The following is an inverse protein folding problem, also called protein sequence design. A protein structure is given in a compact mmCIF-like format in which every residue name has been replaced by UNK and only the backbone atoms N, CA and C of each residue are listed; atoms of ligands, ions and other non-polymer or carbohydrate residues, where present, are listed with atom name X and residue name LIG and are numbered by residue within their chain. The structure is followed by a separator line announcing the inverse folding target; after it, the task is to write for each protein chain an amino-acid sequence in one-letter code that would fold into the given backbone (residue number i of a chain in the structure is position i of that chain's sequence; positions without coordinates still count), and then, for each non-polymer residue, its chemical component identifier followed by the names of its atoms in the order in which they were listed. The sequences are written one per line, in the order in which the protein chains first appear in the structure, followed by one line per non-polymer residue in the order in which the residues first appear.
data_IF_760682362144
#
_entry.id   IF_760682362144
#
_cell.length_a   1.000
_cell.length_b   1.000
_cell.length_c   1.000
_cell.angle_alpha   90.00
_cell.angle_beta   90.00
_cell.angle_gamma   90.00
#
_symmetry.space_group_name_H-M   'P 1'
#
loop_
_entity.id
_entity.type
_entity.pdbx_description
1 polymer ?
#
# COMPACT_ATOMS: atom_id res chain seq x y z
N UNK A 1 0.22 -1.70 18.17
CA UNK A 1 0.55 -2.10 17.35
C UNK A 1 1.57 -0.93 16.05
N UNK A 2 2.16 -1.33 15.46
CA UNK A 2 2.07 -0.94 13.91
C UNK A 2 1.43 -2.35 12.73
N UNK A 3 0.02 -1.62 12.40
CA UNK A 3 -0.59 -2.63 11.35
C UNK A 3 0.17 -3.48 10.64
N UNK A 4 0.88 -2.56 9.87
CA UNK A 4 1.70 -2.65 8.97
C UNK A 4 2.76 -4.07 9.27
N UNK A 5 3.49 -3.82 10.65
CA UNK A 5 4.09 -4.95 10.77
C UNK A 5 3.46 -6.25 11.52
N UNK A 6 2.31 -6.66 12.22
CA UNK A 6 1.79 -7.16 12.58
C UNK A 6 0.77 -7.81 10.98
N UNK A 7 0.86 -7.54 9.97
CA UNK A 7 0.41 -7.98 8.78
C UNK A 7 1.52 -8.55 7.73
N UNK A 8 2.48 -7.92 7.85
CA UNK A 8 3.41 -8.78 6.72
C UNK A 8 4.97 -8.55 7.40
N UNK A 9 5.09 -8.48 8.69
CA UNK A 9 6.33 -8.93 9.13
C UNK A 9 6.69 -9.72 10.03
N UNK A 10 6.70 -10.95 9.89
CA UNK A 10 6.48 -12.18 10.53
C UNK A 10 7.90 -12.52 12.24
N UNK A 11 8.68 -11.80 11.23
CA UNK A 11 10.23 -11.52 12.10
C UNK A 11 9.45 -10.19 13.38
N UNK A 12 8.89 -9.54 13.24
CA UNK A 12 8.58 -8.36 14.15
C UNK A 12 7.94 -8.68 15.51
N UNK A 13 8.22 -8.26 16.73
CA UNK A 13 7.57 -8.45 17.86
C UNK A 13 5.96 -7.81 17.87
N UNK A 14 5.35 -6.90 16.98
CA UNK A 14 4.09 -6.63 16.84
C UNK A 14 3.50 -7.67 16.14
N UNK A 15 4.01 -8.81 14.91
CA UNK A 15 3.67 -9.83 14.39
C UNK A 15 3.20 -11.22 15.40
N UNK A 16 4.28 -11.16 16.46
CA UNK A 16 4.45 -12.00 17.42
C UNK A 16 2.98 -11.75 18.67
N UNK A 17 2.70 -10.34 19.00
CA UNK A 17 1.79 -9.44 20.13
C UNK A 17 0.50 -9.82 18.92
N UNK A 18 0.46 -9.94 17.60
CA UNK A 18 -1.14 -9.94 17.14
C UNK A 18 -1.43 -11.18 17.21
N UNK A 19 -0.19 -12.14 16.74
CA UNK A 19 -0.62 -13.68 16.50
C UNK A 19 -1.20 -14.22 18.13
N UNK A 20 -0.40 -13.95 18.92
CA UNK A 20 -0.65 -13.79 20.39
C UNK A 20 -2.06 -13.95 20.72
N UNK A 21 -2.33 -12.11 21.02
CA UNK A 21 -3.28 -11.60 21.00
C UNK A 21 -4.89 -11.23 20.49
N UNK A 22 -4.54 -11.71 19.27
CA UNK A 22 -5.59 -11.17 18.26
C UNK A 22 -5.70 -12.31 17.11
N UNK A 23 -5.21 -13.33 17.54
CA UNK A 23 -5.28 -14.34 15.87
C UNK A 23 -6.11 -14.40 15.31
N UNK A 24 -7.68 -14.88 15.53
CA UNK A 24 -8.18 -15.20 14.62
C UNK A 24 -8.70 -13.79 13.65
N UNK A 25 -8.60 -12.65 13.88
CA UNK A 25 -8.37 -10.99 13.65
C UNK A 25 -7.79 -10.66 12.79
N UNK A 26 -6.34 -11.40 13.05
CA UNK A 26 -5.00 -10.92 12.01
C UNK A 26 -5.04 -11.92 11.24
N UNK A 27 -5.77 -13.36 11.34
CA UNK A 27 -5.81 -14.01 10.17
C UNK A 27 -6.54 -13.95 9.73
N UNK A 28 -7.85 -13.19 9.25
CA UNK A 28 -8.85 -12.98 8.68
C UNK A 28 -8.69 -12.18 7.89
N UNK A 29 -8.21 -10.89 8.00
CA UNK A 29 -7.43 -9.53 7.72
C UNK A 29 -6.36 -10.31 6.86
N UNK A 30 -5.11 -11.00 7.06
CA UNK A 30 -4.50 -11.39 6.17
C UNK A 30 -4.73 -12.18 5.27
N UNK A 31 -5.60 -13.18 5.24
CA UNK A 31 -6.33 -13.91 4.55
C UNK A 31 -7.21 -12.81 3.30
N UNK A 32 -8.16 -12.31 3.81
CA UNK A 32 -8.47 -11.60 2.86
C UNK A 32 -7.79 -10.04 2.09
N UNK A 33 -6.83 -9.95 2.67
CA UNK A 33 -5.43 -8.93 1.71
C UNK A 33 -5.10 -9.81 1.22
N UNK A 34 -4.87 -11.39 1.35
CA UNK A 34 -4.17 -12.08 0.02
C UNK A 34 -5.04 -12.55 -0.90
N UNK A 35 -6.79 -12.26 -0.59
CA UNK A 35 -7.89 -12.73 -1.34
C UNK A 35 -7.42 -11.25 -2.67
N UNK A 36 -7.48 -10.21 -1.97
CA UNK A 36 -7.40 -8.85 -2.87
C UNK A 36 -6.36 -8.93 -3.52
N UNK A 37 -4.90 -9.30 -3.19
CA UNK A 37 -3.31 -9.48 -3.47
C UNK A 37 -3.84 -10.41 -4.79
N UNK A 38 -4.39 -11.41 -4.69
CA UNK A 38 -4.60 -12.70 -6.00
C UNK A 38 -5.67 -12.89 -6.63
N UNK A 39 -6.78 -11.31 -6.56
CA UNK A 39 -7.88 -10.98 -7.45
C UNK A 39 -8.83 -12.13 -7.43
N UNK A 40 -9.40 -13.02 -6.01
CA UNK A 40 -9.85 -13.94 -5.85
C UNK A 40 -11.03 -13.24 -5.00
N UNK A 41 -12.47 -12.86 -5.67
CA UNK A 41 -12.98 -12.49 -5.24
C UNK A 41 -14.03 -13.20 -4.46
N UNK A 42 -14.13 -14.53 -4.63
CA UNK A 42 -15.00 -15.51 -4.38
C UNK A 42 -14.63 -15.58 -2.95
N UNK A 43 -13.01 -15.93 -2.79
CA UNK A 43 -12.68 -16.39 -1.73
C UNK A 43 -12.12 -14.88 -0.74
N UNK A 44 -12.32 -13.97 -0.99
CA UNK A 44 -12.62 -13.08 -0.14
C UNK A 44 -14.01 -13.07 0.40
N UNK A 45 -14.75 -13.51 -0.36
CA UNK A 45 -16.32 -13.10 -0.11
C UNK A 45 -16.67 -14.18 1.25
N UNK A 46 -15.75 -15.34 0.89
CA UNK A 46 -15.74 -16.52 1.92
C UNK A 46 -15.48 -16.20 3.02
N UNK A 47 -14.17 -15.71 2.96
CA UNK A 47 -12.97 -15.24 4.46
C UNK A 47 -14.20 -13.90 5.23
N UNK A 48 -14.61 -12.79 4.27
CA UNK A 48 -15.48 -11.87 4.92
C UNK A 48 -16.85 -12.78 5.64
N UNK A 49 -17.38 -13.61 5.06
CA UNK A 49 -18.60 -14.17 6.02
C UNK A 49 -18.07 -14.74 6.80
N UNK A 50 -17.08 -15.60 7.02
CA UNK A 50 -16.54 -16.50 7.88
C UNK A 50 -16.72 -15.65 9.33
N UNK A 51 -15.78 -14.48 8.78
CA UNK A 51 -15.51 -13.55 9.72
C UNK A 51 -15.74 -13.13 10.85
N UNK A 52 -17.23 -12.53 10.10
CA UNK A 52 -18.37 -11.77 10.38
C UNK A 52 -18.98 -12.64 11.12
N UNK A 53 -19.29 -14.12 11.20
CA UNK A 53 -19.75 -15.17 11.73
C UNK A 53 -19.42 -15.43 13.23
N UNK A 54 -18.01 -15.24 12.99
CA UNK A 54 -16.58 -15.93 14.02
C UNK A 54 -16.54 -14.76 14.84
N UNK A 55 -16.01 -13.30 14.72
CA UNK A 55 -15.83 -12.43 15.34
C UNK A 55 -17.33 -11.79 15.81
N UNK A 56 -19.10 -11.81 15.69
CA UNK A 56 -19.70 -11.93 16.25
C UNK A 56 -20.37 -12.07 17.85
N UNK A 57 -19.48 -13.70 18.66
CA UNK A 57 -19.46 -13.87 19.49
C UNK A 57 -18.02 -14.11 20.22
N UNK A 58 -16.77 -12.98 19.82
CA UNK A 58 -15.54 -13.53 20.39
C UNK A 58 -15.37 -12.38 21.35
N UNK A 59 -14.74 -12.26 22.78
CA UNK A 59 -14.80 -11.43 23.20
C UNK A 59 -12.87 -11.07 23.45
N UNK A 60 -12.30 -10.03 22.96
CA UNK A 60 -10.73 -9.93 22.71
C UNK A 60 -10.55 -8.90 23.83
N UNK A 61 -9.06 -9.23 24.60
CA UNK A 61 -8.76 -8.27 25.53
C UNK A 61 -8.86 -7.15 25.07
N UNK A 62 -9.07 -6.23 26.26
CA UNK A 62 -9.26 -4.68 26.15
C UNK A 62 -8.27 -4.21 26.15
N UNK A 63 -6.59 -4.93 26.65
CA UNK A 63 -5.57 -4.04 26.71
C UNK A 63 -5.42 -4.10 25.16
N UNK A 64 -5.60 -4.65 23.70
CA UNK A 64 -5.73 -4.40 22.86
C UNK A 64 -6.77 -4.24 21.66
N UNK A 65 -7.96 -3.02 22.37
CA UNK A 65 -8.66 -2.50 21.41
C UNK A 65 -8.32 -1.52 20.24
N UNK A 66 -7.48 -1.07 20.16
CA UNK A 66 -7.24 0.13 19.58
C UNK A 66 -6.47 -0.76 18.26
N UNK A 67 -5.91 -1.89 18.70
CA UNK A 67 -5.22 -2.56 17.72
C UNK A 67 -6.34 -3.57 16.84
N UNK A 68 -7.14 -3.95 17.74
CA UNK A 68 -8.56 -4.93 17.02
C UNK A 68 -9.57 -3.78 16.54
N UNK A 69 -9.67 -2.70 16.70
CA UNK A 69 -10.74 -1.67 16.12
C UNK A 69 -10.02 -0.98 14.48
N UNK A 70 -8.02 -1.42 14.20
CA UNK A 70 -7.73 -1.10 13.16
C UNK A 70 -8.52 -2.23 12.29
N UNK A 71 -8.03 -3.49 12.50
CA UNK A 71 -8.15 -4.82 12.46
C UNK A 71 -9.92 -4.54 11.86
N UNK A 72 -10.56 -4.27 12.43
CA UNK A 72 -11.93 -4.42 11.98
C UNK A 72 -12.14 -3.51 10.94
N UNK A 73 -11.85 -2.04 11.30
CA UNK A 73 -11.69 -1.11 9.89
C UNK A 73 -11.10 -1.70 9.14
N UNK A 74 -10.37 -1.97 8.44
CA UNK A 74 -9.92 -3.28 7.74
C UNK A 74 -11.18 -4.11 6.95
N UNK A 75 -11.58 -4.71 7.66
CA UNK A 75 -12.36 -6.46 6.94
C UNK A 75 -13.93 -5.21 7.28
N UNK A 76 -14.24 -4.48 7.70
CA UNK A 76 -15.29 -3.73 7.44
C UNK A 76 -15.16 -3.07 5.53
N UNK A 77 -14.32 -2.31 5.65
CA UNK A 77 -13.66 -1.89 4.34
C UNK A 77 -13.98 -2.90 3.10
N UNK A 78 -13.13 -3.85 3.47
CA UNK A 78 -13.04 -5.04 2.55
C UNK A 78 -14.24 -5.51 2.30
N UNK A 79 -15.60 -5.61 3.22
CA UNK A 79 -16.89 -6.26 3.26
C UNK A 79 -17.80 -4.83 2.24
N UNK A 80 -17.48 -3.74 2.18
CA UNK A 80 -18.52 -2.75 2.28
C UNK A 80 -17.40 -2.43 0.47
N UNK A 81 -16.12 -2.53 0.41
CA UNK A 81 -15.75 -2.87 -1.08
C UNK A 81 -16.15 -3.76 -2.16
N UNK A 82 -16.17 -5.18 -1.36
CA UNK A 82 -17.05 -6.35 -1.71
C UNK A 82 -18.83 -5.70 -2.66
N UNK A 83 -19.19 -5.94 -1.61
CA UNK A 83 -20.67 -5.47 -1.84
C UNK A 83 -21.34 -4.59 -3.40
N UNK A 84 -20.05 -2.93 -2.95
CA UNK A 84 -20.24 -2.21 -3.89
C UNK A 84 -19.31 -2.53 -5.35
N UNK A 85 -18.40 -3.44 -5.25
CA UNK A 85 -17.66 -4.67 -6.04
C UNK A 85 -19.00 -5.34 -7.23
N UNK A 86 -19.56 -5.65 -6.38
CA UNK A 86 -20.36 -7.06 -7.09
C UNK A 86 -21.95 -5.92 -7.05
N UNK A 87 -22.27 -4.87 -6.46
CA UNK A 87 -23.56 -3.98 -7.59
C UNK A 87 -22.94 -3.48 -8.87
N UNK A 88 -21.62 -3.08 -8.93
CA UNK A 88 -21.43 -1.93 -9.83
C UNK A 88 -20.57 -2.84 -11.10
N UNK A 89 -20.25 -4.08 -10.67
CA UNK A 89 -19.54 -4.56 -11.78
C UNK A 89 -19.91 -5.62 -11.96
N UNK A 90 -20.24 -5.82 -13.67
CA UNK A 90 -20.95 -6.99 -14.33
C UNK A 90 -19.95 -7.76 -14.32
N UNK A 91 -19.20 -9.02 -13.92
CA UNK A 91 -18.25 -9.95 -13.98
C UNK A 91 -18.39 -10.59 -15.18
N UNK A 92 -19.22 -10.40 -15.99
CA UNK A 92 -19.33 -11.14 -17.40
C UNK A 92 -18.23 -10.24 -18.20
N UNK A 93 -18.14 -8.96 -17.85
CA UNK A 93 -17.28 -8.03 -18.34
C UNK A 93 -15.53 -8.10 -18.46
N UNK A 94 -15.43 -9.04 -17.23
CA UNK A 94 -14.04 -9.10 -16.83
C UNK A 94 -13.62 -9.92 -17.80
N UNK A 95 -13.38 -10.48 -18.71
CA UNK A 95 -13.51 -11.75 -19.09
C UNK A 95 -11.41 -11.84 -19.19
N UNK A 96 -10.85 -10.80 -18.86
CA UNK A 96 -9.51 -11.45 -18.78
C UNK A 96 -8.60 -11.33 -17.06
N UNK A 97 -7.80 -11.61 -16.64
CA UNK A 97 -6.96 -11.70 -15.27
C UNK A 97 -6.76 -10.03 -15.06
N UNK A 98 -6.78 -9.62 -16.60
CA UNK A 98 -5.93 -7.93 -16.32
C UNK A 98 -7.08 -6.56 -16.06
N UNK A 99 -8.40 -7.35 -16.89
CA UNK A 99 -9.20 -6.43 -16.64
C UNK A 99 -9.73 -6.51 -15.26
N UNK A 100 -9.65 -7.78 -14.24
CA UNK A 100 -10.29 -7.99 -13.23
C UNK A 100 -9.35 -7.26 -12.41
N UNK A 101 -8.05 -7.28 -11.84
CA UNK A 101 -6.83 -6.85 -11.46
C UNK A 101 -7.16 -5.08 -11.59
N UNK A 102 -7.12 -4.50 -12.85
CA UNK A 102 -7.53 -3.40 -13.08
C UNK A 102 -8.50 -2.55 -12.15
N UNK A 103 -9.73 -3.26 -12.19
CA UNK A 103 -10.86 -3.00 -11.88
C UNK A 103 -10.95 -3.38 -10.21
N UNK A 104 -10.55 -4.17 -9.87
CA UNK A 104 -9.98 -4.57 -8.07
C UNK A 104 -9.33 -3.45 -8.23
N UNK A 105 -8.12 -2.78 -8.09
CA UNK A 105 -7.46 -1.95 -7.61
C UNK A 105 -7.94 -0.80 -8.01
N UNK A 106 -8.78 -0.15 -9.12
CA UNK A 106 -8.96 0.67 -9.03
C UNK A 106 -10.30 1.57 -8.29
N UNK A 107 -11.28 0.49 -7.93
CA UNK A 107 -12.17 0.34 -6.98
C UNK A 107 -11.91 0.61 -5.66
N UNK A 108 -10.82 -0.11 -5.50
CA UNK A 108 -10.10 0.21 -3.86
C UNK A 108 -9.78 1.15 -3.63
N UNK A 109 -8.67 1.90 -4.61
CA UNK A 109 -8.26 3.05 -4.45
C UNK A 109 -9.34 4.26 -4.10
N UNK A 110 -10.73 4.40 -5.75
CA UNK A 110 -11.77 5.06 -4.84
C UNK A 110 -12.25 5.07 -3.83
N UNK A 111 -12.49 3.75 -3.52
CA UNK A 111 -13.22 3.76 -1.84
C UNK A 111 -12.48 4.75 -1.18
N UNK A 112 -10.81 4.31 -1.12
CA UNK A 112 -9.89 4.67 -0.12
C UNK A 112 -9.93 6.11 -0.51
N UNK A 113 -9.98 6.77 -1.41
CA UNK A 113 -10.44 8.39 -1.29
C UNK A 113 -11.07 9.26 -0.96
N UNK A 114 -12.76 8.16 -1.30
CA UNK A 114 -14.15 8.47 -0.27
C UNK A 114 -14.11 8.15 1.21
N UNK A 115 -13.24 7.41 1.55
CA UNK A 115 -13.47 6.94 2.90
C UNK A 115 -13.44 8.22 3.86
N UNK A 116 -14.13 8.33 4.90
CA UNK A 116 -13.63 9.17 6.04
C UNK A 116 -13.21 8.27 7.30
N UNK A 117 -13.56 6.99 7.11
CA UNK A 117 -13.75 6.05 8.32
C UNK A 117 -12.50 5.06 8.44
N UNK A 118 -11.95 5.50 7.11
CA UNK A 118 -10.05 4.40 7.26
C UNK A 118 -9.54 5.35 8.38
N UNK A 119 -8.57 4.49 9.40
CA UNK A 119 -7.33 5.11 9.71
C UNK A 119 -6.40 5.78 8.65
N UNK A 120 -5.02 5.92 9.14
CA UNK A 120 -3.93 6.16 8.49
C UNK A 120 -2.98 4.75 7.87
N UNK A 121 -3.00 3.92 8.98
CA UNK A 121 -2.09 2.69 8.96
C UNK A 121 -3.56 1.49 8.46
N UNK A 122 -5.19 1.32 8.01
CA UNK A 122 -5.37 1.19 7.90
C UNK A 122 -5.50 0.96 6.02
N UNK A 123 -5.35 2.58 5.86
CA UNK A 123 -5.27 2.96 4.44
C UNK A 123 -4.32 2.50 3.64
N UNK A 124 -3.23 2.43 4.37
CA UNK A 124 -1.73 1.88 3.75
C UNK A 124 -1.92 0.55 3.88
N UNK A 125 -1.97 -0.22 4.55
CA UNK A 125 -2.14 -1.70 4.88
C UNK A 125 -3.01 -2.11 3.43
N UNK A 126 -4.20 -2.11 2.83
CA UNK A 126 -4.92 -1.94 2.31
C UNK A 126 -4.12 -1.72 0.85
N UNK A 127 -3.70 -0.43 0.72
CA UNK A 127 -3.27 0.11 -0.22
C UNK A 127 -1.84 -0.39 -0.68
N UNK A 128 -1.25 -1.27 -0.02
CA UNK A 128 -0.18 -2.11 -0.04
C UNK A 128 0.03 -3.53 -0.37
N UNK A 129 -1.63 -4.06 -0.42
CA UNK A 129 -2.15 -5.43 -0.91
C UNK A 129 -2.08 -5.33 -2.34
N UNK A 130 -2.58 -3.98 -2.86
CA UNK A 130 -2.40 -4.06 -4.28
C UNK A 130 -1.24 -4.00 -5.14
N UNK A 131 -0.32 -3.55 -4.67
CA UNK A 131 1.54 -3.82 -4.97
C UNK A 131 1.30 -4.92 -6.30
N UNK A 132 1.08 -6.43 -5.43
CA UNK A 132 1.32 -7.40 -6.14
C UNK A 132 0.59 -7.70 -7.60
N UNK A 133 -0.46 -6.70 -7.43
CA UNK A 133 -1.56 -6.53 -8.67
C UNK A 133 -0.61 -6.04 -10.02
N UNK A 134 -0.17 -5.32 -9.17
CA UNK A 134 0.91 -4.40 -10.66
C UNK A 134 1.97 -5.37 -10.96
N UNK A 135 2.90 -5.73 -9.99
CA UNK A 135 3.57 -6.98 -10.86
C UNK A 135 3.09 -7.82 -11.75
N UNK A 136 1.60 -8.93 -11.34
CA UNK A 136 1.49 -9.62 -12.28
C UNK A 136 1.36 -8.99 -13.45
N UNK A 137 0.42 -8.07 -13.30
CA UNK A 137 -0.09 -7.29 -14.44
C UNK A 137 1.29 -6.95 -15.80
N UNK A 138 2.50 -6.48 -15.09
CA UNK A 138 3.55 -5.95 -15.79
C UNK A 138 4.15 -7.72 -16.46
N UNK A 139 4.47 -8.61 -15.72
CA UNK A 139 4.61 -10.20 -16.07
C UNK A 139 3.93 -10.69 -16.89
N UNK A 140 2.26 -10.37 -17.42
CA UNK A 140 1.86 -11.18 -18.09
C UNK A 140 2.04 -9.90 -19.61
N UNK A 141 1.97 -8.46 -19.49
CA UNK A 141 2.37 -8.13 -20.51
C UNK A 141 3.73 -8.24 -21.17
N UNK A 142 4.89 -8.97 -20.84
CA UNK A 142 6.09 -9.01 -20.59
C UNK A 142 6.07 -10.14 -21.75
N UNK A 143 5.34 -11.35 -21.35
CA UNK A 143 4.71 -12.34 -22.10
C UNK A 143 4.06 -12.95 -23.18
N UNK A 144 3.24 -11.75 -23.19
CA UNK A 144 2.16 -11.61 -24.57
C UNK A 144 3.54 -10.77 -25.69
N UNK A 145 4.34 -10.01 -25.36
CA UNK A 145 5.01 -9.45 -26.69
C UNK A 145 6.56 -10.10 -26.72
N UNK A 146 6.49 -11.53 -26.09
CA UNK A 146 7.34 -12.36 -26.28
C UNK A 146 6.90 -13.17 -27.84
N UNK A 147 5.81 -13.35 -27.67
CA UNK A 147 5.05 -14.12 -28.38
C UNK A 147 4.26 -13.58 -29.54
N UNK A 148 4.56 -12.25 -30.12
CA UNK A 148 4.37 -11.17 -31.55
C UNK A 148 5.02 -10.15 -31.27
N UNK A 149 6.04 -10.79 -32.52
CA UNK A 149 7.09 -9.78 -33.53
C UNK A 149 6.07 -8.46 -34.10
N UNK A 150 6.99 -7.21 -33.45
CA UNK A 150 7.12 -5.89 -33.99
C UNK A 150 5.28 -5.64 -33.99
N UNK A 151 5.13 -4.46 -33.37
CA UNK A 151 5.10 -2.79 -33.50
C UNK A 151 5.67 -1.40 -32.69
N UNK A 152 6.05 -0.60 -32.65
CA UNK A 152 6.23 0.46 -32.00
C UNK A 152 5.25 1.54 -31.43
N UNK A 153 4.62 0.88 -30.83
CA UNK A 153 3.67 1.49 -29.63
C UNK A 153 3.99 0.94 -28.30
N UNK A 154 4.36 1.79 -27.50
CA UNK A 154 3.74 1.64 -25.81
C UNK A 154 2.71 0.98 -25.59
N UNK A 155 2.11 -0.61 -25.42
CA UNK A 155 1.25 -0.82 -25.34
C UNK A 155 -0.30 -1.07 -24.88
N UNK A 156 -1.11 -0.65 -24.85
CA UNK A 156 -1.82 -0.06 -23.78
C UNK A 156 -2.03 -0.39 -22.32
N UNK A 157 -1.80 -1.87 -22.68
CA UNK A 157 -1.01 -2.49 -21.33
C UNK A 157 0.00 -1.69 -20.57
N UNK A 158 0.84 -2.07 -20.99
CA UNK A 158 1.89 -0.82 -20.22
C UNK A 158 1.43 0.76 -19.77
N UNK A 159 0.48 1.67 -20.99
CA UNK A 159 -0.14 2.48 -20.07
C UNK A 159 -0.83 2.43 -19.14
N UNK A 160 -1.41 0.96 -19.13
CA UNK A 160 -2.43 0.94 -18.09
C UNK A 160 -1.62 0.45 -16.98
N UNK A 161 -0.60 -0.02 -16.51
CA UNK A 161 -0.01 -0.80 -15.67
C UNK A 161 0.75 0.33 -14.87
N UNK A 162 1.25 1.54 -16.00
CA UNK A 162 2.04 2.70 -15.32
C UNK A 162 0.47 3.68 -14.42
N UNK A 163 -0.52 4.10 -15.10
CA UNK A 163 -1.49 4.63 -14.65
C UNK A 163 -1.67 3.83 -13.18
N UNK A 164 -2.05 2.58 -13.18
CA UNK A 164 -2.30 2.05 -11.50
C UNK A 164 -1.57 2.34 -10.36
N UNK A 165 -0.19 2.02 -11.28
CA UNK A 165 1.29 2.62 -10.22
C UNK A 165 0.75 3.81 -9.93
N UNK A 166 0.90 4.64 -10.60
CA UNK A 166 0.48 6.04 -10.43
C UNK A 166 -0.50 6.41 -9.17
N UNK A 167 -1.54 5.68 -9.22
CA UNK A 167 -2.63 5.90 -8.70
C UNK A 167 -2.04 5.47 -7.12
N UNK A 168 -2.01 4.11 -7.22
CA UNK A 168 -1.07 3.81 -5.99
C UNK A 168 -0.39 4.55 -5.53
N UNK A 169 0.29 5.09 -5.96
CA UNK A 169 1.46 5.70 -5.10
C UNK A 169 1.17 7.29 -4.82
N UNK A 170 -0.40 8.31 -5.60
CA UNK A 170 -0.36 9.24 -5.22
C UNK A 170 -1.08 8.99 -4.44
N UNK A 171 -2.40 8.44 -4.35
CA UNK A 171 -3.19 7.87 -3.33
C UNK A 171 -2.56 7.42 -1.74
N UNK A 172 -1.31 6.87 -1.50
CA UNK A 172 -0.52 6.35 -0.62
C UNK A 172 0.03 7.41 0.12
N UNK A 173 0.42 8.99 -1.17
CA UNK A 173 1.48 9.96 -0.59
C UNK A 173 -0.19 11.14 0.20
N UNK A 174 -0.87 11.23 -1.08
CA UNK A 174 -2.24 11.67 -0.84
C UNK A 174 -2.53 11.27 0.95
N UNK A 175 -2.60 10.20 1.25
CA UNK A 175 -2.90 9.46 2.74
C UNK A 175 -1.83 10.65 3.80
N UNK A 176 -1.00 9.93 3.68
CA UNK A 176 0.17 11.04 4.03
C UNK A 176 0.07 12.17 4.67
N UNK A 177 -0.29 12.85 3.31
CA UNK A 177 -0.46 14.67 3.53
C UNK A 177 -1.95 15.04 4.45
N UNK A 178 -3.02 14.07 4.10
CA UNK A 178 -4.34 14.07 4.97
C UNK A 178 -3.75 13.94 6.57
N UNK A 179 -3.50 12.60 6.47
CA UNK A 179 -3.49 12.51 8.53
C UNK A 179 -1.90 13.04 8.62
N UNK A 180 -1.14 13.52 8.05
CA UNK A 180 0.12 14.55 8.44
C UNK A 180 1.06 13.11 8.89
N UNK A 181 1.24 12.70 8.36
CA UNK A 181 1.89 11.07 9.09
C UNK A 181 3.12 10.64 8.35
N UNK A 182 3.53 10.56 9.01
CA UNK A 182 5.44 10.96 7.98
C UNK A 182 6.19 9.53 8.85
N UNK A 183 6.04 8.47 9.22
CA UNK A 183 6.74 7.71 10.00
C UNK A 183 7.55 6.32 8.71
N UNK A 184 7.92 5.05 9.78
CA UNK A 184 7.93 3.98 8.61
C UNK A 184 6.51 3.68 7.50
N UNK A 185 5.39 3.78 7.61
CA UNK A 185 4.78 3.80 7.01
C UNK A 185 4.82 4.66 5.32
N UNK A 186 5.08 5.73 5.55
CA UNK A 186 5.48 6.76 4.43
C UNK A 186 6.74 6.14 3.61
N UNK A 187 7.70 5.54 4.42
CA UNK A 187 9.25 4.92 4.08
C UNK A 187 8.81 4.15 3.28
N UNK A 188 7.70 2.94 3.51
CA UNK A 188 7.30 1.88 2.79
C UNK A 188 6.45 2.52 1.48
N UNK A 189 5.62 3.67 1.43
CA UNK A 189 4.87 3.98 0.37
C UNK A 189 5.96 4.35 -0.60
N UNK A 190 7.27 4.93 -0.10
CA UNK A 190 7.84 5.44 -1.31
C UNK A 190 9.01 4.44 -1.18
N UNK A 191 9.29 3.63 -1.05
CA UNK A 191 9.86 2.18 -0.94
C UNK A 191 10.25 1.54 -2.18
N UNK A 192 11.29 1.63 -2.83
CA UNK A 192 11.33 1.14 -4.07
C UNK A 192 11.46 -0.74 -4.23
N UNK A 193 10.12 -1.35 -3.84
CA UNK A 193 10.16 -2.91 -4.16
C UNK A 193 9.67 -3.20 -5.39
N UNK A 194 10.69 -3.35 -6.28
CA UNK A 194 10.61 -3.50 -7.75
C UNK A 194 10.48 -2.25 -8.25
N UNK A 195 10.65 -2.46 -9.98
CA UNK A 195 10.73 -1.76 -11.10
C UNK A 195 10.33 -0.29 -11.05
N UNK A 196 9.47 -0.01 -9.59
CA UNK A 196 9.02 0.65 -9.59
C UNK A 196 9.62 2.04 -8.73
N UNK A 197 10.48 2.72 -9.15
CA UNK A 197 11.49 3.68 -8.19
C UNK A 197 11.26 4.96 -8.18
N UNK A 198 11.34 5.56 -6.90
CA UNK A 198 10.48 6.46 -6.40
C UNK A 198 11.45 7.68 -7.43
N UNK A 199 12.39 7.34 -7.97
CA UNK A 199 13.03 8.40 -8.84
C UNK A 199 12.87 8.50 -10.22
N UNK A 200 11.16 7.61 -10.76
CA UNK A 200 10.72 7.73 -12.02
C UNK A 200 9.70 8.57 -11.10
N UNK A 201 8.84 8.36 -10.25
CA UNK A 201 7.43 9.49 -9.58
C UNK A 201 8.64 10.71 -9.44
N UNK A 202 9.24 11.23 -8.39
CA UNK A 202 9.69 12.26 -8.51
C UNK A 202 10.36 12.87 -10.00
N UNK A 203 10.93 12.25 -10.49
CA UNK A 203 11.90 12.87 -11.62
C UNK A 203 10.65 13.15 -12.95
N UNK A 204 9.42 12.49 -12.91
CA UNK A 204 8.38 12.59 -14.49
C UNK A 204 7.11 13.74 -13.17
N UNK A 205 7.05 13.78 -11.98
CA UNK A 205 5.69 14.23 -11.46
C UNK A 205 5.75 15.14 -10.98
N UNK A 206 4.32 16.21 -10.82
CA UNK A 206 3.95 17.13 -10.18
C UNK A 206 4.39 17.74 -8.81
N UNK A 207 4.48 19.85 -9.05
CA UNK A 207 5.20 20.21 -8.15
C UNK A 207 4.63 19.54 -6.63
N UNK A 208 3.32 19.61 -6.14
CA UNK A 208 2.62 18.70 -5.46
C UNK A 208 2.64 18.09 -4.39
N UNK A 209 3.66 17.01 -5.14
CA UNK A 209 3.99 15.59 -4.93
C UNK A 209 5.05 15.63 -4.06
N UNK A 210 6.05 16.77 -4.69
CA UNK A 210 7.79 16.91 -4.32
C UNK A 210 7.22 17.78 -2.78
N UNK A 211 6.52 18.17 -2.62
CA UNK A 211 5.95 18.88 -1.22
C UNK A 211 5.78 17.97 -0.09
N UNK A 212 5.05 16.85 -0.98
CA UNK A 212 4.55 15.75 0.34
C UNK A 212 5.93 15.14 0.24
N UNK A 213 6.44 14.56 -0.68
CA UNK A 213 7.52 13.73 -0.27
C UNK A 213 8.83 14.98 0.47
N UNK A 214 8.98 16.01 0.67
CA UNK A 214 10.04 16.96 1.37
C UNK A 214 9.32 16.78 2.54
N UNK A 215 8.17 16.74 2.82
CA UNK A 215 7.96 17.21 4.48
C UNK A 215 8.01 15.90 5.11
N UNK A 216 7.57 14.68 4.54
CA UNK A 216 8.11 13.16 5.02
C UNK A 216 9.17 12.59 5.04
N UNK A 217 10.42 13.64 4.44
CA UNK A 217 11.64 13.38 4.69
C UNK A 217 12.31 14.49 5.64
N UNK A 218 11.89 15.23 5.59
CA UNK A 218 11.86 16.41 6.47
C UNK A 218 11.77 15.96 7.82
N UNK A 219 10.49 15.61 7.79
CA UNK A 219 10.13 14.67 9.12
C UNK A 219 10.67 13.36 9.60
N UNK A 220 11.28 12.42 9.05
CA UNK A 220 11.69 11.57 9.42
C UNK A 220 13.62 11.87 9.53
N UNK A 221 14.04 12.51 8.92
CA UNK A 221 15.62 13.11 8.86
C UNK A 221 15.92 14.08 9.95
N UNK A 222 14.50 14.44 10.66
CA UNK A 222 14.61 15.41 12.17
C UNK A 222 14.31 14.35 12.99
N UNK A 223 13.97 13.18 13.16
CA UNK A 223 13.83 12.05 14.21
C UNK A 223 14.87 10.81 13.83
N UNK A 224 15.46 11.28 15.00
CA UNK A 224 16.31 9.59 15.05
C UNK A 224 15.73 8.49 15.49
N UNK A 225 14.56 8.53 15.91
CA UNK A 225 13.69 7.58 16.73
C UNK A 225 13.52 6.80 15.26
N UNK A 226 13.00 7.31 14.56
CA UNK A 226 11.80 6.90 13.08
C UNK A 226 13.25 6.74 12.00
N UNK A 227 14.55 7.19 12.24
CA UNK A 227 16.02 6.48 11.43
C UNK A 227 16.43 5.07 11.56
N UNK A 228 15.53 4.91 13.35
CA UNK A 228 16.30 3.81 13.96
C UNK A 228 15.41 3.04 13.29
N UNK A 229 13.56 2.95 13.45
CA UNK A 229 13.44 1.71 13.12
C UNK A 229 13.25 1.76 11.78
N UNK A 230 13.84 2.12 10.66
CA UNK A 230 14.21 2.02 9.37
C UNK A 230 15.25 0.62 9.29
N UNK A 231 15.07 0.08 8.33
CA UNK A 231 16.09 -1.31 8.26
C UNK A 231 16.59 -0.92 7.15
N UNK A 232 17.85 -1.46 6.57
CA UNK A 232 18.73 -0.94 5.48
C UNK A 232 18.27 -0.85 4.00
N UNK A 233 17.22 -1.31 3.92
CA UNK A 233 16.64 -1.48 2.55
C UNK A 233 15.78 -0.25 2.86
N UNK A 234 15.07 0.26 3.67
CA UNK A 234 14.08 1.58 3.84
C UNK A 234 15.27 2.59 3.66
N UNK A 235 16.56 2.45 4.58
CA UNK A 235 17.43 3.30 4.38
C UNK A 235 17.68 4.14 3.21
N UNK A 236 18.20 3.04 2.32
CA UNK A 236 18.32 3.46 1.44
C UNK A 236 17.61 3.57 0.05
N UNK A 237 16.53 3.89 0.39
CA UNK A 237 15.46 4.14 -0.73
C UNK A 237 14.93 6.12 -0.22
N UNK A 238 14.97 6.07 1.24
CA UNK A 238 14.95 7.33 1.76
C UNK A 238 16.25 8.26 1.58
N UNK A 239 17.76 7.43 0.82
CA UNK A 239 18.54 8.69 0.78
C UNK A 239 18.41 8.76 -0.95
N UNK A 240 17.84 8.05 -1.60
CA UNK A 240 17.19 7.75 -3.11
C UNK A 240 16.70 9.19 -3.43
N UNK A 241 15.37 9.07 -2.47
CA UNK A 241 14.31 9.87 -2.88
C UNK A 241 14.94 11.52 -1.94
N UNK A 242 15.88 11.47 -1.09
CA UNK A 242 16.39 12.86 -0.56
C UNK A 242 17.34 13.02 -1.91
N UNK A 243 18.23 12.13 -2.68
CA UNK A 243 18.80 12.80 -3.85
C UNK A 243 18.43 13.26 -4.89
N UNK A 244 16.98 12.57 -5.13
CA UNK A 244 16.41 13.09 -6.00
C UNK A 244 15.54 14.72 -5.87
N UNK A 245 14.93 14.62 -4.86
CA UNK A 245 14.42 16.15 -4.37
C UNK A 245 15.97 17.36 -4.67
N UNK A 246 17.11 16.60 -3.72
CA UNK A 246 18.32 17.89 -3.64
C UNK A 246 18.29 18.05 -5.25
N UNK A 247 18.59 16.92 -6.08
CA UNK A 247 18.49 17.56 -7.86
C UNK A 247 18.17 18.41 -8.25
N UNK A 248 16.52 18.53 -7.79
CA UNK A 248 15.55 19.36 -8.04
C UNK A 248 15.25 21.02 -7.19
N UNK A 249 16.73 21.13 -6.54
CA UNK A 249 16.91 22.45 -5.97
C UNK A 249 16.28 22.36 -4.50
N UNK A 250 15.37 21.77 -3.84
CA UNK A 250 14.85 21.52 -2.70
C UNK A 250 16.09 21.67 -2.10
N UNK A 251 15.77 22.24 -0.68
CA UNK A 251 16.86 22.71 0.64
C UNK A 251 16.48 21.93 1.65
N UNK A 252 17.12 21.36 1.97
CA UNK A 252 17.60 20.30 3.82
C UNK A 252 18.68 21.07 4.63
N UNK A 253 17.78 21.35 5.87
CA UNK A 253 18.65 22.39 7.01
C UNK A 253 19.69 21.08 7.24
N UNK A 254 20.66 21.90 8.02
CA UNK A 254 21.68 21.29 8.30
C UNK A 254 21.68 19.47 8.99
N UNK A 255 21.04 19.90 9.53
CA UNK A 255 20.96 18.47 10.61
C UNK A 255 20.15 17.44 9.53
N UNK A 256 19.28 17.40 9.04
CA UNK A 256 18.97 16.78 8.01
C UNK A 256 19.59 16.12 6.80
N UNK A 257 20.35 16.88 6.40
CA UNK A 257 22.15 16.62 5.49
C UNK A 257 22.90 15.84 6.19
N UNK A 258 23.07 15.92 7.19
CA UNK A 258 24.43 15.51 7.87
C UNK A 258 23.59 13.87 8.32
N UNK A 259 22.20 13.89 8.45
CA UNK A 259 21.57 12.21 9.03
C UNK A 259 21.32 11.61 7.56
N UNK A 260 21.34 12.30 6.26
CA UNK A 260 21.19 11.83 5.40
C UNK A 260 22.49 11.42 4.39
N UNK A 261 23.13 12.00 4.95
CA UNK A 261 24.70 11.33 4.74
C UNK A 261 25.26 10.01 5.34
N UNK A 262 24.09 9.57 6.39
CA UNK A 262 24.34 8.75 7.36
C UNK A 262 23.52 7.68 7.22
N UNK A 263 22.46 7.34 6.57
CA UNK A 263 21.51 6.53 5.64
C UNK A 263 22.23 5.77 5.07
#
# INVERSE_FOLDING_TARGET
MLLYEVLFKEESRNYCEGELYLYPLVSDVKMALAAIKDCDIEELETILTIAAEFHSNVEYSEEYDEDREKLEKVLNFLESFKRRFSEAVDKSILNTPKQMASAIAGNIINLITQDDQLGFEESVVILHSLRPIVDRLASESESEIESEIESESESESEIEIERLMNNIYFTGLSICERYNTYGINFVIIISSNYKWSIDQFIRGCNSHLDKIIYRGLSSILCSKTEIRKLDNNLKKDLKRAYKALTKKGYEFSLIERYRASRL
#
